data_IF_096444236495
#
_entry.id   IF_096444236495
#
_cell.length_a   1.000
_cell.length_b   1.000
_cell.length_c   1.000
_cell.angle_alpha   90.00
_cell.angle_beta   90.00
_cell.angle_gamma   90.00
#
_symmetry.space_group_name_H-M   'P 1'
#
loop_
_entity.id
_entity.type
_entity.pdbx_description
1 polymer ?
#
# COMPACT_ATOMS: atom_id res chain seq x y z
N UNK A 1 21.44 1.00 8.33
CA UNK A 1 20.44 0.94 8.46
C UNK A 1 19.60 0.42 7.21
N UNK A 2 19.03 0.83 6.14
CA UNK A 2 18.46 0.60 4.93
C UNK A 2 19.07 -0.67 4.33
N UNK A 3 19.89 -1.45 4.50
CA UNK A 3 20.78 -2.69 4.47
C UNK A 3 20.33 -3.51 5.30
N UNK A 4 20.72 -3.35 6.58
CA UNK A 4 20.24 -4.32 7.55
C UNK A 4 18.65 -4.45 7.57
N UNK A 5 17.72 -3.12 7.58
CA UNK A 5 16.12 -3.78 7.55
C UNK A 5 15.91 -3.85 6.65
N UNK A 6 16.66 -4.02 5.53
CA UNK A 6 15.78 -4.39 3.99
C UNK A 6 14.80 -3.62 3.67
N UNK A 7 14.95 -2.41 3.85
CA UNK A 7 13.96 -1.27 3.90
C UNK A 7 14.01 -1.00 2.27
N UNK A 8 12.38 -1.64 1.58
CA UNK A 8 11.66 -1.94 0.23
C UNK A 8 10.46 -0.38 0.31
N UNK A 9 10.79 0.53 -0.57
CA UNK A 9 9.91 1.64 -1.15
C UNK A 9 8.73 0.79 -1.53
N UNK A 10 7.07 1.09 -1.39
CA UNK A 10 6.53 0.64 -2.41
C UNK A 10 5.25 2.07 -2.85
N UNK A 11 6.18 2.64 -4.22
CA UNK A 11 4.84 3.58 -5.00
C UNK A 11 4.23 3.28 -5.73
N UNK A 12 3.21 4.43 -5.91
CA UNK A 12 2.09 4.30 -7.03
C UNK A 12 2.29 3.78 -8.38
N UNK A 13 1.32 2.86 -9.19
CA UNK A 13 2.03 2.41 -10.16
C UNK A 13 2.02 3.66 -11.25
N UNK A 14 2.36 3.82 -12.51
CA UNK A 14 2.84 4.67 -13.49
C UNK A 14 1.43 4.69 -14.25
N UNK A 15 0.45 5.70 -14.93
CA UNK A 15 -0.57 6.25 -14.76
C UNK A 15 -1.19 6.21 -13.81
N UNK A 16 -1.15 6.28 -12.15
CA UNK A 16 -2.21 6.50 -11.16
C UNK A 16 -2.70 8.03 -11.44
N UNK A 17 -2.09 8.93 -11.85
CA UNK A 17 -2.24 10.34 -12.24
C UNK A 17 -2.98 10.57 -13.53
N UNK A 18 -1.95 10.25 -14.44
CA UNK A 18 -1.82 10.33 -15.85
C UNK A 18 -1.44 9.75 -16.29
N UNK A 19 -2.07 9.21 -17.38
CA UNK A 19 -1.66 7.88 -18.49
C UNK A 19 -0.20 8.23 -19.02
N UNK A 20 0.64 6.92 -18.80
CA UNK A 20 1.87 6.93 -19.15
C UNK A 20 3.28 7.86 -18.56
N UNK A 21 3.04 8.84 -17.32
CA UNK A 21 3.64 8.96 -16.58
C UNK A 21 3.97 8.36 -14.84
N UNK A 22 4.92 8.07 -14.43
CA UNK A 22 5.41 7.63 -12.88
C UNK A 22 5.73 9.05 -12.02
N UNK A 23 4.72 9.76 -11.24
CA UNK A 23 4.87 10.37 -10.22
C UNK A 23 5.72 10.02 -9.26
N UNK A 24 6.76 10.07 -9.36
CA UNK A 24 8.53 9.97 -8.63
C UNK A 24 9.53 10.51 -8.85
N UNK A 25 10.15 11.00 -7.97
CA UNK A 25 11.15 11.81 -7.90
C UNK A 25 12.08 10.72 -8.69
N UNK A 26 12.87 10.76 -9.68
CA UNK A 26 14.35 10.12 -10.05
C UNK A 26 15.32 10.45 -9.30
N UNK A 27 15.44 11.96 -8.79
CA UNK A 27 16.35 12.40 -8.17
C UNK A 27 16.27 11.40 -6.50
N UNK A 28 15.13 11.38 -6.18
CA UNK A 28 15.02 10.31 -4.67
C UNK A 28 14.88 9.38 -4.92
N UNK A 29 14.66 8.75 -5.90
CA UNK A 29 14.78 7.04 -6.53
C UNK A 29 16.27 6.84 -6.77
N UNK A 30 17.36 8.06 -6.98
CA UNK A 30 18.79 7.29 -7.17
C UNK A 30 19.58 7.98 -6.18
N UNK A 31 18.42 8.32 -5.10
CA UNK A 31 19.31 8.40 -3.15
C UNK A 31 19.04 7.18 -2.78
N UNK A 32 17.52 6.79 -2.99
CA UNK A 32 17.20 5.80 -2.32
C UNK A 32 17.78 4.22 -2.51
N UNK A 33 17.93 3.95 -3.65
CA UNK A 33 18.62 3.11 -4.26
C UNK A 33 20.00 3.20 -4.14
N UNK A 34 20.79 3.98 -3.95
CA UNK A 34 22.23 4.53 -3.62
C UNK A 34 22.35 3.99 -2.16
N UNK A 35 21.35 4.11 -0.96
CA UNK A 35 21.42 3.78 0.30
C UNK A 35 20.92 1.94 0.09
N UNK A 36 20.58 1.20 -0.99
CA UNK A 36 20.60 0.22 -0.64
C UNK A 36 19.27 -0.56 -0.74
N UNK A 37 17.76 0.76 -0.86
CA UNK A 37 16.58 0.46 -0.82
C UNK A 37 16.18 -0.38 -2.29
N UNK A 38 15.32 -1.00 -2.12
CA UNK A 38 14.36 -1.71 -3.51
C UNK A 38 13.40 -0.60 -3.15
N UNK A 39 12.70 0.06 -4.34
CA UNK A 39 11.56 0.75 -4.66
C UNK A 39 10.99 -0.16 -6.09
N UNK A 40 9.58 -0.58 -5.48
CA UNK A 40 8.58 -1.52 -5.97
C UNK A 40 7.94 -0.32 -6.18
N UNK A 41 7.04 -0.68 -7.83
CA UNK A 41 6.50 0.08 -8.42
C UNK A 41 5.34 -0.85 -9.27
N UNK A 42 4.58 -0.99 -9.27
CA UNK A 42 3.63 -1.96 -10.16
C UNK A 42 1.83 -1.94 -9.70
N UNK A 43 1.10 -1.94 -10.05
CA UNK A 43 -0.65 -2.03 -10.56
C UNK A 43 -0.73 -2.17 -8.55
N UNK A 44 -1.37 -1.24 -8.03
CA UNK A 44 -2.33 -1.78 -6.63
C UNK A 44 -3.37 -2.73 -7.05
N UNK A 45 -2.90 -4.14 -6.00
CA UNK A 45 -3.86 -5.28 -6.23
C UNK A 45 -4.99 -5.54 -5.28
N UNK A 46 -5.28 -4.03 -4.40
CA UNK A 46 -6.58 -4.14 -3.74
C UNK A 46 -7.38 -2.59 -4.74
N UNK A 47 -7.19 -3.24 -5.27
CA UNK A 47 -7.78 -2.60 -7.35
C UNK A 47 -7.62 -3.58 -7.95
N UNK A 48 -6.45 -3.42 -8.63
CA UNK A 48 -6.33 -3.98 -9.77
C UNK A 48 -6.95 -3.27 -11.58
N UNK A 49 -7.11 -4.08 -11.87
CA UNK A 49 -8.10 -4.37 -13.59
C UNK A 49 -9.93 -3.84 -12.88
N UNK A 50 -10.23 -4.28 -12.13
CA UNK A 50 -11.54 -4.44 -11.54
C UNK A 50 -11.72 -2.44 -11.28
N UNK A 51 -10.34 -1.60 -10.72
CA UNK A 51 -11.33 -0.23 -10.83
C UNK A 51 -11.44 -0.16 -12.21
N UNK A 52 -11.08 -0.14 -13.30
CA UNK A 52 -11.14 0.68 -14.82
C UNK A 52 -13.11 -0.29 -15.24
N UNK A 53 -13.21 -1.15 -14.39
CA UNK A 53 -14.96 -1.75 -14.38
C UNK A 53 -15.35 -0.89 -13.78
N UNK A 54 -14.99 -0.42 -12.55
CA UNK A 54 -16.24 -0.17 -11.33
C UNK A 54 -15.72 1.45 -12.07
N UNK A 55 -15.27 2.34 -12.74
CA UNK A 55 -15.14 3.31 -12.89
C UNK A 55 -16.03 3.63 -14.25
N UNK A 56 -15.44 2.48 -15.17
CA UNK A 56 -16.83 2.78 -16.68
C UNK A 56 -17.97 2.47 -16.44
N UNK A 57 -18.55 1.11 -15.66
CA UNK A 57 -19.40 0.42 -15.47
C UNK A 57 -20.00 0.91 -14.22
N UNK A 58 -19.66 1.92 -13.29
CA UNK A 58 -20.42 1.72 -12.04
C UNK A 58 -20.15 0.34 -11.31
N UNK A 59 -20.83 0.33 -10.20
CA UNK A 59 -20.71 -0.86 -8.97
C UNK A 59 -19.45 -0.86 -8.23
N UNK A 60 -19.02 -2.23 -7.72
CA UNK A 60 -17.60 -2.30 -6.71
C UNK A 60 -17.45 -3.78 -6.63
N UNK A 61 -16.12 -4.26 -7.20
CA UNK A 61 -15.83 -5.69 -7.32
C UNK A 61 -15.39 -5.94 -6.03
N UNK A 62 -15.38 -7.05 -6.09
CA UNK A 62 -14.95 -7.95 -4.59
C UNK A 62 -13.85 -6.96 -3.73
N UNK A 63 -12.71 -7.01 -4.82
CA UNK A 63 -11.66 -6.48 -4.17
C UNK A 63 -11.37 -5.31 -3.71
N UNK A 64 -12.40 -4.42 -4.37
CA UNK A 64 -12.62 -3.01 -3.67
C UNK A 64 -13.83 -2.92 -2.50
N UNK A 65 -14.37 -3.86 -2.40
CA UNK A 65 -15.20 -4.08 -1.28
C UNK A 65 -14.47 -4.45 -0.25
N UNK A 66 -13.61 -5.67 -0.10
CA UNK A 66 -12.71 -5.73 0.73
C UNK A 66 -11.53 -4.72 1.04
N UNK A 67 -11.30 -3.93 0.10
CA UNK A 67 -10.51 -2.63 0.49
C UNK A 67 -10.65 -1.61 0.85
N UNK A 68 -12.11 -1.05 0.59
CA UNK A 68 -12.87 -0.32 1.53
C UNK A 68 -13.78 -1.08 2.81
N UNK A 69 -13.83 -2.27 2.78
CA UNK A 69 -13.96 -3.11 4.38
C UNK A 69 -12.51 -2.59 5.80
N UNK A 70 -11.48 -3.13 4.89
CA UNK A 70 -10.40 -2.54 5.24
C UNK A 70 -10.17 -1.04 5.99
N UNK A 71 -10.32 -0.05 4.93
CA UNK A 71 -10.16 1.10 5.19
C UNK A 71 -11.27 1.54 6.40
N UNK A 72 -12.36 0.88 6.09
CA UNK A 72 -13.48 1.60 6.87
C UNK A 72 -13.42 1.17 8.74
N UNK A 73 -13.09 -0.09 8.67
CA UNK A 73 -12.60 -1.00 10.23
C UNK A 73 -11.72 -0.26 10.62
N UNK A 74 -10.44 -0.05 9.89
CA UNK A 74 -8.87 -0.34 10.72
C UNK A 74 -8.30 0.90 9.71
N UNK A 75 -8.95 2.22 9.16
CA UNK A 75 -8.04 2.95 8.51
C UNK A 75 -7.41 3.35 6.96
N UNK A 76 -7.25 3.75 6.71
CA UNK A 76 -6.83 3.56 5.03
C UNK A 76 -5.26 3.74 5.62
N UNK A 77 -4.05 3.87 6.19
CA UNK A 77 -2.94 3.38 6.11
C UNK A 77 -2.90 1.96 6.49
N UNK A 78 -3.98 0.94 7.50
CA UNK A 78 -4.23 -0.15 7.34
C UNK A 78 -4.20 -0.55 6.22
N UNK A 79 -4.98 -0.85 5.02
CA UNK A 79 -5.36 -0.93 4.18
C UNK A 79 -3.88 -0.78 3.49
N UNK A 80 -3.41 0.54 2.93
CA UNK A 80 -2.15 0.45 2.48
C UNK A 80 -1.24 -0.36 2.90
N UNK A 81 -0.60 -0.25 4.15
CA UNK A 81 0.43 -1.32 4.40
C UNK A 81 0.24 -2.82 4.21
N UNK A 82 -1.52 -3.37 4.24
CA UNK A 82 -1.45 -4.68 3.39
C UNK A 82 -1.50 -4.80 2.22
N UNK A 83 -1.90 -3.69 1.69
CA UNK A 83 -1.21 -3.93 -0.48
C UNK A 83 -0.10 -3.47 -0.26
N UNK A 84 0.83 -2.87 0.27
CA UNK A 84 1.97 -2.83 0.12
C UNK A 84 3.29 -3.86 -0.04
N UNK A 85 2.24 -4.70 1.46
CA UNK A 85 3.38 -6.15 1.87
C UNK A 85 3.16 -6.91 0.94
N UNK A 86 1.96 -6.83 0.64
CA UNK A 86 1.47 -8.08 -0.86
C UNK A 86 2.61 -7.66 -2.07
N UNK A 87 2.16 -6.37 -2.37
CA UNK A 87 2.80 -5.72 -3.63
C UNK A 87 4.86 -6.00 -3.47
N UNK A 88 5.16 -6.26 -2.57
CA UNK A 88 6.72 -6.16 -2.30
C UNK A 88 7.10 -7.57 -2.22
N UNK A 89 6.12 -8.45 -1.54
CA UNK A 89 6.20 -9.86 -2.00
C UNK A 89 5.66 -10.38 -3.26
N UNK A 90 4.86 -10.26 -4.19
CA UNK A 90 4.66 -10.31 -5.84
C UNK A 90 5.74 -9.63 -6.54
N UNK A 91 6.61 -8.98 -5.84
CA UNK A 91 7.57 -8.24 -6.57
C UNK A 91 9.08 -8.72 -6.20
N UNK A 92 8.99 -9.80 -5.61
CA UNK A 92 10.50 -10.87 -4.82
C UNK A 92 11.46 -9.59 -3.73
N UNK A 93 10.57 -8.40 -3.89
CA UNK A 93 11.65 -7.82 -2.85
C UNK A 93 11.69 -7.77 -1.18
N UNK A 94 10.66 -8.89 -0.71
CA UNK A 94 10.74 -9.20 0.14
C UNK A 94 10.58 -10.93 0.47
N UNK A 95 11.50 -11.68 1.50
CA UNK A 95 10.72 -12.54 1.82
C UNK A 95 9.36 -12.87 2.25
N UNK A 96 8.51 -14.39 2.19
CA UNK A 96 7.34 -14.82 2.87
C UNK A 96 7.67 -14.70 4.29
N UNK A 97 8.26 -13.98 4.96
CA UNK A 97 8.45 -13.78 6.30
C UNK A 97 8.10 -12.82 7.16
N UNK A 98 8.30 -12.69 8.51
CA UNK A 98 7.80 -11.66 9.35
C UNK A 98 8.42 -10.08 9.34
N UNK A 99 7.25 -9.27 8.98
CA UNK A 99 7.85 -7.75 8.17
C UNK A 99 6.94 -7.23 9.04
N UNK A 100 7.28 -5.30 8.76
CA UNK A 100 6.92 -4.66 9.39
C UNK A 100 6.68 -4.13 7.94
N UNK A 101 4.80 -3.60 7.85
CA UNK A 101 4.62 -2.80 7.02
C UNK A 101 4.17 -1.28 7.66
N UNK A 102 4.25 -0.63 6.39
CA UNK A 102 4.13 0.83 6.98
C UNK A 102 3.29 1.46 6.06
N UNK A 103 2.20 1.92 6.48
CA UNK A 103 1.13 2.90 5.60
C UNK A 103 0.58 3.79 6.18
N UNK A 104 -0.15 4.58 5.41
CA UNK A 104 -0.65 6.45 5.38
C UNK A 104 -2.05 6.30 4.96
N UNK A 105 -2.34 8.08 5.62
CA UNK A 105 -3.30 8.38 4.56
C UNK A 105 -2.91 9.77 4.15
N UNK A 106 -3.74 10.19 2.80
CA UNK A 106 -3.58 11.73 2.27
C UNK A 106 -4.51 12.31 2.80
N UNK A 107 -4.55 13.71 3.43
CA UNK A 107 -5.37 14.02 3.63
C UNK A 107 -5.19 16.18 3.22
N UNK A 108 -6.41 16.92 3.56
CA UNK A 108 -5.83 17.88 3.54
C UNK A 108 -4.91 19.06 4.45
N UNK A 109 -4.54 18.16 5.86
CA UNK A 109 -3.09 18.26 6.58
C UNK A 109 -2.16 17.76 6.04
N UNK A 110 -2.17 17.19 5.03
CA UNK A 110 -0.74 16.52 4.41
C UNK A 110 -1.00 15.34 4.07
N UNK A 111 0.09 14.47 4.27
CA UNK A 111 0.37 13.09 3.80
C UNK A 111 1.64 12.47 4.23
N UNK A 112 1.87 11.11 4.62
CA UNK A 112 2.54 10.45 5.39
C UNK A 112 1.95 9.58 5.83
N UNK A 113 3.07 8.62 6.37
CA UNK A 113 2.65 7.37 7.33
C UNK A 113 1.58 7.25 8.57
N UNK A 114 0.60 6.70 8.52
CA UNK A 114 0.12 7.14 10.34
C UNK A 114 -0.01 6.09 10.74
N UNK A 115 -0.08 4.42 9.94
CA UNK A 115 0.12 3.24 10.13
C UNK A 115 1.02 2.36 9.94
N UNK A 116 1.44 1.33 10.93
CA UNK A 116 2.24 0.20 10.94
C UNK A 116 1.97 -0.92 11.87
N UNK A 117 1.89 -2.03 10.86
CA UNK A 117 1.43 -3.08 11.63
C UNK A 117 2.64 -4.45 11.64
N UNK A 118 2.88 -5.32 12.29
CA UNK A 118 3.37 -6.84 11.94
C UNK A 118 2.60 -7.45 11.32
N UNK A 119 3.37 -7.82 9.93
CA UNK A 119 3.04 -9.06 9.52
C UNK A 119 3.64 -10.16 8.85
N UNK A 120 2.59 -11.10 8.58
CA UNK A 120 3.52 -12.95 7.91
C UNK A 120 2.64 -12.01 6.38
N UNK A 121 3.16 -11.70 5.35
CA UNK A 121 2.95 -11.33 3.93
C UNK A 121 2.38 -12.68 3.36
N UNK A 122 1.67 -12.19 2.44
CA UNK A 122 1.38 -13.13 1.45
C UNK A 122 1.14 -12.89 -0.61
N UNK A 123 1.39 -13.56 -1.38
CA UNK A 123 1.16 -13.68 -2.34
C UNK A 123 -0.34 -13.00 -3.21
N UNK A 124 -1.13 -12.26 -3.54
CA UNK A 124 -2.19 -11.59 -4.43
C UNK A 124 -2.80 -13.41 -4.56
N UNK A 125 -2.17 -14.14 -4.98
CA UNK A 125 -2.99 -15.61 -5.71
C UNK A 125 -3.20 -16.06 -4.22
N UNK A 126 -2.61 -16.02 -2.89
CA UNK A 126 -3.22 -16.61 -1.44
C UNK A 126 -3.13 -15.10 -0.64
N UNK A 127 -4.17 -14.67 -1.31
CA UNK A 127 -4.29 -13.21 -0.10
C UNK A 127 -5.03 -13.76 1.25
N UNK A 128 -5.84 -14.74 1.73
CA UNK A 128 -6.23 -15.10 2.69
C UNK A 128 -5.31 -15.93 3.55
N UNK A 129 -3.56 -16.58 3.10
CA UNK A 129 -2.73 -16.73 3.84
C UNK A 129 -2.13 -15.42 4.48
N UNK A 130 -2.58 -14.31 4.21
CA UNK A 130 -1.75 -13.04 4.56
C UNK A 130 -2.38 -12.74 6.71
N UNK A 131 -1.88 -12.41 7.27
CA UNK A 131 -1.90 -12.55 8.63
C UNK A 131 -1.32 -11.14 9.16
N UNK A 132 -2.06 -10.22 9.56
CA UNK A 132 -1.98 -9.32 10.51
C UNK A 132 -1.68 -9.56 12.24
N UNK A 133 -0.07 -9.47 12.27
CA UNK A 133 0.31 -10.21 13.60
C UNK A 133 0.09 -8.85 14.85
N UNK A 134 0.35 -7.90 14.59
CA UNK A 134 0.41 -7.13 15.87
C UNK A 134 0.07 -5.23 14.76
N UNK A 135 -0.40 -4.54 15.51
CA UNK A 135 -0.81 -3.34 15.17
C UNK A 135 -0.10 -2.68 16.15
N UNK A 136 0.86 -1.82 15.49
CA UNK A 136 2.15 -1.18 16.17
C UNK A 136 1.65 -0.10 16.63
N UNK A 137 0.92 0.64 15.50
CA UNK A 137 0.52 2.39 15.78
C UNK A 137 -1.09 2.23 14.43
N UNK A 138 -2.09 3.00 14.79
CA UNK A 138 -3.04 3.57 13.56
C UNK A 138 -3.47 4.65 14.39
N UNK A 139 -4.41 5.41 13.58
CA UNK A 139 -5.22 6.55 13.99
C UNK A 139 -5.99 6.22 14.81
N UNK A 140 -6.34 6.82 16.00
CA UNK A 140 -7.56 6.64 17.03
C UNK A 140 -9.08 6.90 16.25
N UNK A 141 -8.49 8.18 15.37
CA UNK A 141 -10.22 8.77 14.33
C UNK A 141 -9.62 8.59 12.58
N UNK A 142 -10.35 8.53 12.48
CA UNK A 142 -10.33 8.79 10.89
C UNK A 142 -10.80 10.13 10.81
N UNK A 143 -9.65 11.19 9.69
CA UNK A 143 -10.36 12.38 9.70
C UNK A 143 -11.11 12.65 8.78
N UNK A 144 -12.45 12.40 8.94
CA UNK A 144 -13.62 12.56 8.18
C UNK A 144 -13.95 13.80 8.47
N UNK A 145 -13.83 14.52 7.40
CA UNK A 145 -15.05 15.13 6.95
C UNK A 145 -15.71 14.65 6.18
N UNK A 146 -17.11 14.06 6.16
CA UNK A 146 -18.20 13.86 5.48
C UNK A 146 -18.68 15.66 5.50
N UNK A 147 -18.75 16.05 4.22
CA UNK A 147 -19.56 16.77 3.78
C UNK A 147 -20.53 16.55 3.87
N UNK A 148 -21.73 17.09 4.78
CA UNK A 148 -23.21 16.82 4.26
C UNK A 148 -23.41 16.84 3.77
#
# INVERSE_FOLDING_TARGET
MARETNLVIVSTHPGYSTPGVWNFDLNILKELESMGCKVVKQSHILSGLERSISTKFSGASHTEVLAEALRSLLGVGLKVAIECAIMAADSGAIPIDKAIAVGGTSTQKGRGADCAIVVWPSHFNNFFDFRVLEILAKPFRRDTKREG
#
